data_IF_755233573264
#
_entry.id   IF_755233573264
#
_cell.length_a   1.000
_cell.length_b   1.000
_cell.length_c   1.000
_cell.angle_alpha   90.00
_cell.angle_beta   90.00
_cell.angle_gamma   90.00
#
_symmetry.space_group_name_H-M   'P 1'
#
loop_
_entity.id
_entity.type
_entity.pdbx_description
1 polymer ?
#
# COMPACT_ATOMS: atom_id res chain seq x y z
N UNK A 1 -25.30 -8.48 -30.16
CA UNK A 1 -24.88 -10.15 -30.37
C UNK A 1 -25.87 -11.00 -29.48
N UNK A 2 -26.63 -12.43 -29.31
CA UNK A 2 -27.16 -12.49 -28.48
C UNK A 2 -26.27 -13.55 -27.36
N UNK A 3 -26.72 -13.95 -26.52
CA UNK A 3 -25.83 -14.53 -25.08
C UNK A 3 -25.49 -15.40 -25.60
N UNK A 4 -25.45 -16.52 -26.83
CA UNK A 4 -24.88 -17.74 -27.23
C UNK A 4 -23.76 -17.49 -27.61
N UNK A 5 -23.81 -16.17 -28.65
CA UNK A 5 -22.72 -15.49 -29.45
C UNK A 5 -21.62 -14.54 -28.25
N UNK A 6 -22.01 -14.16 -27.66
CA UNK A 6 -21.72 -13.67 -26.11
C UNK A 6 -20.68 -14.62 -25.49
N UNK A 7 -21.63 -15.35 -25.07
CA UNK A 7 -21.01 -16.73 -24.20
C UNK A 7 -19.57 -17.47 -24.82
N UNK A 8 -19.93 -17.89 -26.56
CA UNK A 8 -18.78 -18.39 -26.86
C UNK A 8 -17.23 -17.37 -26.96
N UNK A 9 -17.51 -15.67 -27.38
CA UNK A 9 -16.57 -14.98 -27.56
C UNK A 9 -15.78 -14.65 -26.38
N UNK A 10 -16.45 -15.18 -25.28
CA UNK A 10 -16.26 -14.62 -23.36
C UNK A 10 -15.43 -15.55 -22.87
N UNK A 11 -16.27 -16.52 -23.49
CA UNK A 11 -15.37 -18.02 -22.65
C UNK A 11 -16.47 -18.00 -21.36
N UNK A 12 -17.65 -17.39 -21.00
CA UNK A 12 -18.01 -17.29 -20.33
C UNK A 12 -19.33 -18.33 -19.95
N UNK A 13 -20.04 -18.74 -19.20
CA UNK A 13 -21.29 -19.84 -19.41
C UNK A 13 -22.30 -18.26 -19.61
N UNK A 14 -23.61 -19.18 -20.22
CA UNK A 14 -24.37 -18.12 -20.42
C UNK A 14 -25.22 -18.03 -18.62
N UNK A 15 -24.89 -18.80 -17.52
CA UNK A 15 -25.47 -18.75 -16.29
C UNK A 15 -24.33 -17.38 -15.31
N UNK A 16 -23.09 -17.85 -16.10
CA UNK A 16 -22.26 -17.15 -15.35
C UNK A 16 -22.49 -15.41 -15.95
N UNK A 17 -22.53 -14.91 -17.17
CA UNK A 17 -23.44 -13.86 -18.09
C UNK A 17 -24.33 -12.78 -17.51
N UNK A 18 -25.72 -13.98 -17.05
CA UNK A 18 -26.94 -14.08 -16.32
C UNK A 18 -26.98 -13.38 -15.03
N UNK A 19 -26.45 -13.94 -14.13
CA UNK A 19 -25.58 -13.97 -12.86
C UNK A 19 -24.58 -12.42 -13.05
N UNK A 20 -24.00 -12.09 -14.14
CA UNK A 20 -22.93 -10.20 -13.89
C UNK A 20 -24.28 -9.29 -14.53
N UNK A 21 -25.63 -9.39 -15.09
CA UNK A 21 -26.37 -8.77 -15.04
C UNK A 21 -27.25 -8.50 -13.92
N UNK A 22 -27.76 -9.72 -13.37
CA UNK A 22 -27.97 -9.64 -12.16
C UNK A 22 -27.49 -9.08 -10.80
N UNK A 23 -26.41 -8.45 -10.88
CA UNK A 23 -25.16 -8.51 -9.99
C UNK A 23 -24.96 -6.82 -10.59
N UNK A 24 -25.58 -6.07 -11.72
CA UNK A 24 -25.53 -5.03 -12.58
C UNK A 24 -23.86 -4.79 -12.31
N UNK A 25 -23.23 -6.05 -13.18
CA UNK A 25 -22.28 -5.28 -13.84
C UNK A 25 -22.22 -5.20 -15.69
N UNK A 26 -22.84 -5.97 -15.94
CA UNK A 26 -23.56 -6.12 -17.59
C UNK A 26 -24.40 -5.34 -17.77
N UNK A 27 -24.85 -4.54 -18.72
CA UNK A 27 -26.72 -3.94 -19.17
C UNK A 27 -26.84 -4.08 -20.31
N UNK A 28 -26.89 -5.30 -20.81
CA UNK A 28 -27.46 -5.36 -22.00
C UNK A 28 -28.56 -4.71 -22.62
N UNK A 29 -29.09 -4.68 -23.63
CA UNK A 29 -30.00 -4.12 -24.45
C UNK A 29 -31.06 -5.20 -24.25
N UNK A 30 -32.02 -4.90 -24.03
CA UNK A 30 -33.73 -5.66 -23.88
C UNK A 30 -34.29 -5.80 -25.58
N UNK A 31 -34.79 -6.52 -26.56
CA UNK A 31 -35.08 -6.32 -27.31
C UNK A 31 -36.77 -6.93 -27.03
N UNK A 32 -37.54 -6.55 -28.38
CA UNK A 32 -39.03 -6.48 -28.01
C UNK A 32 -39.55 -7.70 -27.87
N UNK A 33 -38.74 -9.00 -28.22
CA UNK A 33 -39.06 -10.27 -28.25
C UNK A 33 -38.39 -10.66 -26.90
N UNK A 34 -38.10 -9.93 -26.08
CA UNK A 34 -37.59 -10.38 -24.64
C UNK A 34 -36.26 -10.94 -24.70
N UNK A 35 -35.44 -11.07 -25.82
CA UNK A 35 -33.79 -11.09 -25.93
C UNK A 35 -33.28 -10.00 -25.20
N UNK A 36 -32.11 -10.73 -24.90
CA UNK A 36 -30.90 -10.12 -24.57
C UNK A 36 -30.06 -9.65 -25.44
N UNK A 37 -29.83 -8.29 -25.73
CA UNK A 37 -28.83 -8.24 -26.99
C UNK A 37 -27.34 -7.36 -26.70
N UNK A 38 -26.42 -7.98 -26.83
CA UNK A 38 -25.15 -7.76 -26.35
C UNK A 38 -24.48 -6.62 -27.61
N UNK A 39 -24.15 -5.49 -27.05
CA UNK A 39 -23.49 -4.80 -27.51
C UNK A 39 -21.51 -5.27 -27.52
N UNK A 40 -20.90 -4.32 -28.24
CA UNK A 40 -19.33 -4.85 -28.33
C UNK A 40 -18.91 -4.22 -26.39
N UNK A 41 -19.44 -3.11 -26.15
CA UNK A 41 -19.06 -2.67 -25.13
C UNK A 41 -19.67 -3.43 -23.68
N UNK A 42 -20.55 -4.35 -23.93
CA UNK A 42 -20.82 -5.66 -23.12
C UNK A 42 -20.03 -6.61 -23.41
N UNK A 43 -19.75 -7.52 -24.34
CA UNK A 43 -18.63 -8.26 -24.48
C UNK A 43 -17.66 -7.69 -24.25
N UNK A 44 -17.04 -6.75 -24.11
CA UNK A 44 -15.52 -6.06 -23.92
C UNK A 44 -15.54 -6.49 -21.94
N UNK A 45 -16.67 -5.99 -21.52
CA UNK A 45 -16.77 -5.67 -19.99
C UNK A 45 -17.26 -7.19 -19.62
N UNK A 46 -17.69 -8.16 -20.10
CA UNK A 46 -17.96 -9.54 -20.17
C UNK A 46 -16.42 -10.07 -19.90
N UNK A 47 -15.48 -9.24 -20.81
CA UNK A 47 -14.04 -10.19 -21.28
C UNK A 47 -12.95 -9.47 -20.00
N UNK A 48 -13.62 -8.56 -19.43
CA UNK A 48 -12.64 -7.67 -18.32
C UNK A 48 -12.94 -8.98 -17.19
N UNK A 49 -14.67 -9.06 -16.91
CA UNK A 49 -14.83 -9.54 -15.82
C UNK A 49 -14.32 -11.05 -15.81
N UNK A 50 -14.39 -11.86 -16.87
CA UNK A 50 -13.37 -12.65 -17.50
C UNK A 50 -12.08 -12.97 -16.63
N UNK A 51 -11.21 -12.29 -17.17
CA UNK A 51 -9.97 -12.06 -16.60
C UNK A 51 -9.93 -11.88 -15.21
N UNK A 52 -10.44 -11.00 -14.32
CA UNK A 52 -10.67 -10.67 -13.07
C UNK A 52 -10.85 -12.14 -12.24
N UNK A 53 -11.78 -12.78 -12.27
CA UNK A 53 -12.66 -13.81 -11.98
C UNK A 53 -11.02 -14.83 -12.01
N UNK A 54 -10.79 -15.09 -13.22
CA UNK A 54 -9.39 -15.80 -13.27
C UNK A 54 -8.35 -15.43 -12.74
N UNK A 55 -8.13 -13.89 -12.27
CA UNK A 55 -6.92 -13.58 -11.19
C UNK A 55 -7.48 -14.06 -9.54
N UNK A 56 -8.83 -14.64 -9.51
CA UNK A 56 -9.07 -14.78 -8.73
C UNK A 56 -10.13 -13.36 -7.68
N UNK A 57 -10.62 -12.45 -8.42
CA UNK A 57 -11.16 -11.27 -7.65
C UNK A 57 -12.64 -11.95 -7.74
N UNK A 58 -13.61 -11.12 -6.33
CA UNK A 58 -14.59 -11.60 -5.38
C UNK A 58 -15.45 -10.83 -7.15
N UNK A 59 -17.02 -10.46 -6.80
CA UNK A 59 -18.14 -9.82 -7.54
C UNK A 59 -17.86 -8.46 -7.21
N UNK A 60 -17.68 -8.35 -5.64
CA UNK A 60 -18.10 -7.12 -4.93
C UNK A 60 -16.37 -6.41 -5.69
N UNK A 61 -15.64 -7.04 -5.61
CA UNK A 61 -13.74 -6.66 -6.29
C UNK A 61 -13.86 -5.68 -7.44
N UNK A 62 -14.32 -6.83 -8.55
CA UNK A 62 -14.96 -6.68 -9.56
C UNK A 62 -15.53 -5.42 -9.76
N UNK A 63 -16.92 -4.86 -9.05
CA UNK A 63 -17.80 -3.72 -9.38
C UNK A 63 -16.89 -2.75 -9.14
N UNK A 64 -16.21 -2.76 -7.94
CA UNK A 64 -14.85 -1.71 -7.38
C UNK A 64 -13.84 -1.09 -8.50
N UNK A 65 -13.54 -2.30 -8.85
CA UNK A 65 -12.69 -2.03 -9.91
C UNK A 65 -12.85 -1.46 -11.28
N UNK A 66 -14.55 -2.19 -11.98
CA UNK A 66 -15.03 -1.52 -12.99
C UNK A 66 -15.29 0.16 -12.92
N UNK A 67 -15.54 0.36 -11.70
CA UNK A 67 -15.79 1.72 -11.18
C UNK A 67 -14.92 2.65 -11.12
N UNK A 68 -13.58 2.12 -10.93
CA UNK A 68 -12.29 2.89 -10.38
C UNK A 68 -11.93 3.40 -11.98
N UNK A 69 -11.59 4.60 -12.08
CA UNK A 69 -10.95 4.77 -13.25
C UNK A 69 -9.52 5.09 -13.25
N UNK A 70 -8.80 5.02 -11.70
CA UNK A 70 -7.32 5.39 -11.31
C UNK A 70 -6.61 3.98 -11.37
N UNK A 71 -6.84 2.93 -11.66
CA UNK A 71 -6.27 1.69 -11.20
C UNK A 71 -5.88 1.55 -9.78
N UNK A 72 -6.28 2.74 -8.69
CA UNK A 72 -6.00 2.47 -7.32
C UNK A 72 -6.39 1.02 -6.79
N UNK A 73 -8.05 1.10 -7.02
CA UNK A 73 -8.62 -0.27 -6.35
C UNK A 73 -7.25 -1.61 -6.97
N UNK A 74 -7.30 -1.71 -8.20
CA UNK A 74 -6.51 -2.82 -8.61
C UNK A 74 -4.81 -2.61 -8.19
N UNK A 75 -4.40 -1.51 -7.85
CA UNK A 75 -2.76 -1.89 -6.87
C UNK A 75 -3.31 -2.26 -5.86
N UNK A 76 -4.23 -1.63 -5.26
CA UNK A 76 -4.82 -1.77 -4.02
C UNK A 76 -4.82 -3.57 -3.22
N UNK A 77 -5.95 -4.01 -4.59
CA UNK A 77 -5.50 -5.41 -4.52
C UNK A 77 -4.33 -6.34 -4.17
N UNK A 78 -3.87 -5.79 -5.23
CA UNK A 78 -1.97 -6.32 -5.57
C UNK A 78 -0.97 -6.34 -4.42
N UNK A 79 -1.35 -5.11 -3.77
CA UNK A 79 -0.84 -5.06 -2.46
C UNK A 79 -1.41 -6.00 -1.18
N UNK A 80 -2.59 -6.30 -1.30
CA UNK A 80 -3.75 -7.28 -0.34
C UNK A 80 -3.23 -8.41 -0.86
N UNK A 81 -3.08 -9.00 -1.67
CA UNK A 81 -2.70 -10.16 -2.35
C UNK A 81 -1.10 -10.64 -1.96
N UNK A 82 -0.59 -9.41 -2.04
CA UNK A 82 1.41 -9.80 -1.93
C UNK A 82 1.22 -9.95 -0.07
N UNK A 83 0.67 -9.23 0.50
CA UNK A 83 0.82 -9.28 2.07
C UNK A 83 0.46 -10.60 2.38
N UNK A 84 -1.12 -11.46 1.72
CA UNK A 84 -1.40 -12.87 2.40
C UNK A 84 -0.35 -13.60 1.76
N UNK A 85 0.12 -13.81 0.25
CA UNK A 85 1.42 -14.65 0.72
C UNK A 85 2.16 -14.64 1.41
N UNK A 86 2.90 -13.28 2.25
CA UNK A 86 4.12 -13.32 3.08
C UNK A 86 3.21 -13.61 4.09
N UNK A 87 1.84 -14.08 4.80
CA UNK A 87 1.59 -14.28 5.60
C UNK A 87 1.64 -15.88 5.56
N UNK A 88 0.85 -16.40 4.44
CA UNK A 88 1.08 -17.87 4.11
C UNK A 88 2.41 -18.65 4.48
N UNK A 89 3.54 -17.58 4.10
CA UNK A 89 5.12 -18.20 3.99
C UNK A 89 5.28 -18.57 4.75
N UNK A 90 4.87 -17.22 6.21
CA UNK A 90 5.20 -17.58 7.60
C UNK A 90 4.58 -18.68 8.21
N UNK A 91 3.37 -18.93 7.68
CA UNK A 91 2.51 -20.12 8.10
C UNK A 91 3.18 -21.01 8.17
N UNK A 92 3.31 -21.55 7.19
CA UNK A 92 4.22 -22.59 6.16
C UNK A 92 5.29 -23.04 6.83
N UNK A 93 6.50 -21.74 7.79
CA UNK A 93 7.59 -21.66 8.54
C UNK A 93 7.30 -22.62 9.53
N UNK A 94 5.75 -22.33 10.14
CA UNK A 94 4.99 -22.24 11.48
C UNK A 94 4.94 -23.85 11.40
N UNK A 95 4.58 -24.24 10.37
CA UNK A 95 4.20 -25.93 9.96
C UNK A 95 5.33 -26.42 10.11
N UNK A 96 6.30 -26.42 9.55
CA UNK A 96 7.96 -26.49 9.34
C UNK A 96 8.16 -26.94 11.08
N UNK A 97 8.56 -26.05 11.70
CA UNK A 97 8.37 -25.74 13.09
C UNK A 97 7.55 -26.84 14.19
N UNK A 98 5.97 -26.98 14.06
CA UNK A 98 5.36 -28.12 14.25
C UNK A 98 6.00 -29.51 14.16
N UNK A 99 6.59 -29.97 13.07
CA UNK A 99 6.93 -31.26 12.13
C UNK A 99 8.41 -31.27 13.36
N UNK A 100 9.09 -30.58 13.73
CA UNK A 100 10.23 -30.29 14.46
C UNK A 100 9.98 -30.53 15.97
N UNK A 101 8.65 -30.58 16.15
CA UNK A 101 8.32 -30.72 17.83
C UNK A 101 8.01 -29.07 18.80
N UNK A 102 8.03 -28.17 18.21
CA UNK A 102 8.26 -26.78 18.32
C UNK A 102 6.62 -26.46 19.63
N UNK A 103 6.66 -26.32 20.82
CA UNK A 103 5.90 -26.30 21.84
C UNK A 103 4.46 -24.95 21.33
N UNK A 104 3.33 -25.75 21.24
CA UNK A 104 2.02 -25.49 20.85
C UNK A 104 1.77 -23.58 21.67
N UNK A 105 2.00 -23.31 22.85
CA UNK A 105 2.19 -22.23 23.21
C UNK A 105 2.79 -21.02 23.11
N UNK A 106 4.43 -21.43 21.82
CA UNK A 106 5.08 -20.84 21.00
C UNK A 106 4.36 -20.13 20.11
N UNK A 107 3.82 -21.69 19.21
CA UNK A 107 3.15 -21.25 17.75
C UNK A 107 1.67 -20.49 17.86
N UNK A 108 1.94 -20.38 19.34
CA UNK A 108 0.26 -19.05 19.20
C UNK A 108 0.64 -18.37 19.46
N UNK A 109 2.12 -17.66 20.02
CA UNK A 109 2.42 -16.30 19.89
C UNK A 109 2.80 -15.66 18.39
N UNK A 110 3.59 -17.16 17.72
CA UNK A 110 3.78 -16.96 16.16
C UNK A 110 2.44 -16.32 15.59
N UNK A 111 1.35 -17.31 16.03
CA UNK A 111 -0.40 -16.89 15.05
C UNK A 111 -0.64 -15.78 15.68
N UNK A 112 -0.48 -15.57 16.41
CA UNK A 112 -1.36 -14.22 17.01
C UNK A 112 -0.36 -13.36 16.47
N UNK A 113 1.24 -13.05 16.30
CA UNK A 113 1.48 -11.82 15.60
C UNK A 113 1.67 -11.67 13.68
N UNK A 114 0.68 -12.93 13.62
CA UNK A 114 0.74 -13.07 11.61
C UNK A 114 -0.87 -12.05 12.21
N UNK A 115 -1.96 -12.69 12.85
CA UNK A 115 -3.08 -11.72 13.22
C UNK A 115 -3.07 -10.39 13.54
N UNK A 116 -2.37 -10.06 13.98
CA UNK A 116 -2.14 -8.47 14.44
C UNK A 116 -1.71 -7.51 13.54
N UNK A 117 -0.41 -8.44 12.87
CA UNK A 117 -0.07 -7.61 11.24
C UNK A 117 -0.86 -7.70 10.76
N UNK A 118 -2.24 -8.60 10.40
CA UNK A 118 -2.66 -8.31 9.54
C UNK A 118 -3.56 -7.35 9.52
N UNK A 119 -3.88 -7.20 10.72
CA UNK A 119 -5.21 -5.92 11.68
C UNK A 119 -4.32 -4.73 11.27
N UNK A 120 -3.31 -4.80 11.68
CA UNK A 120 -2.54 -3.19 11.56
C UNK A 120 -2.44 -2.64 9.88
N UNK A 121 -1.55 -3.86 8.83
CA UNK A 121 -1.39 -3.46 7.76
C UNK A 121 -2.92 -3.40 6.63
N UNK A 122 -3.81 -4.16 7.18
CA UNK A 122 -5.45 -3.54 6.12
C UNK A 122 -5.50 -1.87 6.97
N UNK A 123 -5.50 -1.78 7.93
CA UNK A 123 -5.95 -0.60 8.43
C UNK A 123 -5.11 0.69 7.36
N UNK A 124 -3.58 0.55 7.54
CA UNK A 124 -2.56 0.93 7.06
C UNK A 124 -3.33 1.40 5.48
N UNK A 125 -3.75 0.00 4.73
CA UNK A 125 -4.28 0.72 3.62
C UNK A 125 -5.38 1.01 3.09
N UNK A 126 -6.69 1.41 5.01
CA UNK A 126 -7.90 1.85 4.27
C UNK A 126 -7.72 3.26 4.74
N UNK A 127 -7.07 3.49 6.31
CA UNK A 127 -6.35 5.00 6.38
C UNK A 127 -5.95 5.94 5.04
N UNK A 128 -4.93 5.63 4.61
CA UNK A 128 -4.13 6.05 3.91
C UNK A 128 -3.94 5.63 2.24
N UNK A 129 -4.48 6.65 1.31
CA UNK A 129 -5.39 6.24 -0.30
C UNK A 129 -3.62 6.03 -1.30
N UNK A 130 -4.08 5.41 -2.48
CA UNK A 130 -3.01 5.47 -3.03
C UNK A 130 -1.99 5.06 -2.95
N UNK A 131 -0.73 5.68 -3.79
CA UNK A 131 0.70 5.30 -3.45
C UNK A 131 1.01 5.45 -2.00
N UNK A 132 0.65 6.77 -1.69
CA UNK A 132 0.94 7.11 0.05
C UNK A 132 0.89 5.84 0.53
N UNK A 133 -0.18 5.33 0.70
CA UNK A 133 -0.80 4.41 1.46
C UNK A 133 -0.09 2.95 1.38
N UNK A 134 -0.33 2.56 0.32
CA UNK A 134 0.15 1.20 0.20
C UNK A 134 2.33 1.31 -0.34
N UNK A 135 2.17 2.49 0.17
CA UNK A 135 3.88 2.66 0.56
C UNK A 135 4.15 2.28 1.63
N UNK A 136 3.65 3.60 2.43
CA UNK A 136 3.17 3.16 4.32
C UNK A 136 3.27 1.98 4.80
N UNK A 137 2.16 1.28 3.91
CA UNK A 137 1.80 0.15 4.45
C UNK A 137 3.61 -1.16 4.21
N UNK A 138 3.58 -0.86 3.24
CA UNK A 138 4.57 -1.53 2.67
C UNK A 138 6.07 -1.26 3.39
N UNK A 139 6.17 -0.70 4.06
CA UNK A 139 7.32 -0.22 4.83
C UNK A 139 7.04 -0.45 6.23
N UNK A 140 5.97 -0.29 6.97
CA UNK A 140 5.61 -0.91 7.83
C UNK A 140 5.52 -2.22 8.62
N UNK A 141 5.09 -3.15 7.03
CA UNK A 141 4.76 -4.88 7.28
C UNK A 141 5.58 -5.13 8.02
N UNK A 142 7.02 -4.76 7.19
CA UNK A 142 8.49 -5.77 7.70
C UNK A 142 8.64 -5.60 9.13
N UNK A 143 8.19 -4.86 10.21
CA UNK A 143 8.38 -4.51 11.24
C UNK A 143 7.22 -4.64 12.31
N UNK A 144 6.39 -5.59 11.78
CA UNK A 144 5.13 -5.91 12.56
C UNK A 144 4.93 -7.48 12.29
N UNK A 145 6.00 -8.41 11.98
CA UNK A 145 5.92 -9.60 12.00
C UNK A 145 6.76 -10.47 13.84
N UNK A 146 6.85 -9.38 15.02
CA UNK A 146 7.17 -9.79 15.76
C UNK A 146 5.89 -10.12 16.75
N UNK A 147 6.38 -11.55 17.92
CA UNK A 147 4.98 -11.50 18.91
C UNK A 147 5.08 -10.03 19.63
N UNK A 148 3.94 -10.00 19.94
CA UNK A 148 3.91 -9.00 21.69
C UNK A 148 3.96 -9.58 22.53
N UNK A 149 5.06 -9.81 23.49
CA UNK A 149 5.62 -10.32 24.29
C UNK A 149 5.25 -9.16 25.99
N UNK A 150 4.99 -7.89 25.89
CA UNK A 150 5.54 -7.36 26.89
C UNK A 150 3.36 -6.57 26.88
N UNK A 151 2.86 -5.94 28.11
CA UNK A 151 2.21 -5.34 28.08
C UNK A 151 2.33 -4.46 27.36
N UNK A 152 3.72 -3.23 27.42
CA UNK A 152 3.77 -2.30 26.73
C UNK A 152 3.48 -2.14 25.56
N UNK A 153 3.79 -3.29 24.53
CA UNK A 153 4.03 -3.50 23.24
C UNK A 153 2.28 -3.90 23.23
N UNK A 154 1.74 -4.58 23.72
CA UNK A 154 0.14 -4.65 23.97
C UNK A 154 -0.46 -3.56 23.86
N UNK A 155 -0.15 -2.24 24.63
CA UNK A 155 -0.89 -0.77 24.98
C UNK A 155 -0.71 -0.36 23.54
N UNK A 156 0.79 -0.56 23.06
CA UNK A 156 1.56 0.10 21.66
C UNK A 156 0.55 -0.39 20.36
N UNK A 157 0.22 -1.23 20.44
CA UNK A 157 -0.89 -1.83 19.10
C UNK A 157 -2.18 -1.09 19.44
N UNK A 158 -2.44 -0.94 20.69
CA UNK A 158 -4.10 -0.74 20.69
C UNK A 158 -3.83 0.76 20.58
N UNK A 159 -3.23 1.33 20.58
CA UNK A 159 -2.64 3.03 20.42
C UNK A 159 -2.73 3.10 19.00
N UNK A 160 -1.62 2.29 17.74
CA UNK A 160 -1.85 2.03 16.43
C UNK A 160 -3.04 1.86 15.99
N UNK A 161 -3.76 0.53 16.58
CA UNK A 161 -5.25 0.54 16.05
C UNK A 161 -6.23 1.91 16.28
N UNK A 162 -6.02 2.46 17.37
CA UNK A 162 -6.93 3.83 17.69
C UNK A 162 -6.64 4.38 16.82
N UNK A 163 -5.35 4.93 16.74
CA UNK A 163 -5.02 6.22 15.84
C UNK A 163 -5.44 5.78 14.26
N UNK A 164 -4.69 4.56 13.76
CA UNK A 164 -6.03 3.98 12.24
C UNK A 164 -7.63 4.20 12.34
N UNK A 165 -8.05 3.83 13.33
CA UNK A 165 -9.37 4.47 13.04
C UNK A 165 -10.01 5.27 13.06
N UNK A 166 -9.24 6.34 13.77
CA UNK A 166 -9.42 7.68 13.51
C UNK A 166 -8.70 8.94 12.41
N UNK A 167 -7.92 8.24 11.60
CA UNK A 167 -6.91 8.37 11.20
C UNK A 167 -7.93 9.28 9.66
N UNK A 168 -7.25 11.11 10.42
CA UNK A 168 -8.21 11.88 8.97
C UNK A 168 -7.67 11.32 7.84
N UNK A 169 -9.04 11.93 6.44
CA UNK A 169 -8.80 11.31 5.46
C UNK A 169 -7.53 12.72 4.72
N UNK A 170 -6.94 12.48 3.77
CA UNK A 170 -5.88 13.27 2.97
C UNK A 170 -6.14 13.59 2.18
N UNK A 171 -6.57 15.07 2.26
CA UNK A 171 -7.52 16.47 1.62
C UNK A 171 -6.18 17.15 0.28
N UNK A 172 -6.85 16.42 -1.46
CA UNK A 172 -5.88 16.87 -1.91
C UNK A 172 -7.25 18.06 -2.97
N UNK A 173 -6.30 19.23 -3.39
CA UNK A 173 -7.18 19.67 -4.68
C UNK A 173 -7.83 18.77 -5.87
N UNK A 174 -8.50 18.93 -6.53
CA UNK A 174 -8.39 18.03 -7.69
C UNK A 174 -6.87 17.87 -8.66
N UNK A 175 -6.26 18.85 -8.80
CA UNK A 175 -5.26 19.10 -9.92
C UNK A 175 -4.05 18.37 -9.36
N UNK A 176 -3.94 18.51 -7.82
CA UNK A 176 -2.78 17.51 -7.17
C UNK A 176 -3.30 16.19 -7.12
N UNK A 177 -4.52 15.96 -6.98
CA UNK A 177 -5.08 14.46 -6.67
C UNK A 177 -4.75 13.56 -8.48
N UNK A 178 -5.01 14.31 -9.68
CA UNK A 178 -4.71 14.18 -10.86
C UNK A 178 -3.21 14.13 -11.12
N UNK A 179 -2.03 15.12 -10.93
CA UNK A 179 -0.82 14.83 -10.76
C UNK A 179 -0.19 14.10 -9.82
N UNK A 180 -0.53 13.69 -8.77
CA UNK A 180 -0.01 12.54 -7.92
C UNK A 180 -0.55 11.30 -8.53
N UNK A 181 -2.21 10.71 -8.86
CA UNK A 181 -2.42 9.88 -9.77
C UNK A 181 -1.55 9.81 -11.08
N UNK A 182 -1.20 10.15 -11.89
CA UNK A 182 -0.67 10.06 -13.23
C UNK A 182 1.24 10.01 -13.03
N UNK A 183 1.50 10.59 -11.62
CA UNK A 183 3.15 10.37 -11.63
C UNK A 183 3.38 9.02 -11.02
N UNK A 184 2.03 8.43 -10.48
CA UNK A 184 2.50 7.22 -9.32
C UNK A 184 1.61 5.84 -10.07
N UNK A 185 0.91 5.87 -11.22
CA UNK A 185 -0.38 4.79 -11.87
C UNK A 185 0.92 3.82 -12.42
N UNK A 186 2.39 3.97 -12.90
CA UNK A 186 3.28 2.59 -13.10
C UNK A 186 3.87 2.40 -11.72
N UNK A 187 3.76 2.87 -10.82
CA UNK A 187 4.43 2.72 -9.37
C UNK A 187 3.65 1.26 -8.73
N UNK A 188 4.67 0.11 -9.09
CA UNK A 188 3.94 -1.16 -8.60
C UNK A 188 4.50 -1.46 -7.33
N UNK A 189 4.39 -3.22 -6.67
CA UNK A 189 4.97 -3.54 -5.61
C UNK A 189 6.47 -3.47 -5.85
N UNK A 190 6.97 -3.89 -6.77
CA UNK A 190 8.74 -3.88 -6.91
C UNK A 190 9.04 -2.76 -6.82
N UNK A 191 8.76 -1.46 -7.93
CA UNK A 191 9.06 -0.58 -7.38
C UNK A 191 9.11 0.40 -5.68
N UNK A 192 7.86 -0.04 -5.20
CA UNK A 192 8.32 0.34 -3.60
C UNK A 192 9.07 -0.69 -3.06
N UNK A 193 9.47 -1.30 -3.23
CA UNK A 193 10.27 -2.60 -2.44
C UNK A 193 11.83 -2.07 -2.62
N UNK A 194 11.96 -1.73 -4.47
CA UNK A 194 13.50 -1.28 -4.10
C UNK A 194 13.82 -0.23 -3.84
N UNK A 195 13.03 0.73 -3.87
CA UNK A 195 13.16 2.29 -2.69
C UNK A 195 13.61 2.17 -1.33
N UNK A 196 12.58 0.87 -0.71
CA UNK A 196 13.00 0.43 0.28
C UNK A 196 14.18 -0.21 0.61
N UNK A 197 14.31 -0.79 0.15
CA UNK A 197 15.62 -1.89 0.02
C UNK A 197 16.86 -0.76 -0.39
N UNK A 198 16.72 0.29 -1.03
CA UNK A 198 18.11 1.42 -1.10
C UNK A 198 17.91 2.21 -0.25
N UNK A 199 16.89 2.47 0.66
CA UNK A 199 16.60 3.37 1.94
C UNK A 199 17.47 2.44 3.24
N UNK A 200 17.59 1.39 3.25
CA UNK A 200 17.47 -0.05 4.09
C UNK A 200 20.05 0.63 3.72
N UNK A 201 19.54 0.41 2.63
CA UNK A 201 21.32 -0.02 2.51
C UNK A 201 21.97 1.40 2.65
N UNK A 202 21.57 2.58 2.01
CA UNK A 202 21.94 3.96 2.46
C UNK A 202 22.16 4.06 3.97
N UNK A 203 21.10 3.62 5.12
CA UNK A 203 21.49 3.52 6.72
C UNK A 203 22.67 2.50 6.98
N UNK A 204 22.42 1.70 6.12
CA UNK A 204 23.94 0.42 6.48
C UNK A 204 24.97 0.62 6.03
N UNK A 205 24.96 1.91 4.80
CA UNK A 205 26.30 2.21 4.09
C UNK A 205 26.26 3.94 3.60
N UNK A 206 26.43 4.77 4.48
CA UNK A 206 26.07 6.02 5.11
C UNK A 206 27.25 6.56 3.51
N UNK A 207 28.60 6.13 4.50
CA UNK A 207 30.08 6.81 3.47
C UNK A 207 29.92 6.69 2.09
N UNK A 208 29.38 5.35 2.09
CA UNK A 208 29.43 4.57 0.82
C UNK A 208 28.41 5.75 -0.27
N UNK A 209 27.22 5.40 0.64
CA UNK A 209 25.88 6.49 -0.12
C UNK A 209 26.23 7.36 -0.94
N UNK A 210 26.48 8.29 -0.12
CA UNK A 210 26.81 9.85 0.28
C UNK A 210 28.25 10.33 -1.00
N UNK A 211 29.53 9.04 -0.65
CA UNK A 211 30.47 9.09 -1.77
C UNK A 211 30.05 8.95 -3.01
N UNK A 212 29.21 7.79 -3.27
CA UNK A 212 28.35 7.49 -5.07
C UNK A 212 27.33 8.75 -5.16
N UNK A 213 26.77 8.90 -4.44
CA UNK A 213 25.56 10.14 -4.80
C UNK A 213 25.57 11.41 -4.64
N UNK A 214 27.21 11.56 -4.60
CA UNK A 214 27.46 13.37 -4.24
C UNK A 214 27.15 14.32 -5.17
N UNK A 215 27.24 14.18 -6.63
CA UNK A 215 26.67 15.10 -7.55
C UNK A 215 25.10 15.24 -7.74
N UNK A 216 24.35 13.84 -7.72
CA UNK A 216 22.86 14.03 -6.86
C UNK A 216 22.79 14.40 -6.24
N UNK A 217 23.15 14.32 -5.10
CA UNK A 217 22.68 15.01 -3.65
C UNK A 217 22.86 16.40 -3.93
N UNK A 218 23.89 16.87 -4.39
CA UNK A 218 23.81 18.20 -4.74
C UNK A 218 23.48 18.84 -5.58
N UNK A 219 22.87 18.23 -6.92
CA UNK A 219 22.02 18.88 -7.54
C UNK A 219 20.40 18.90 -7.21
N UNK A 220 20.06 17.62 -6.49
CA UNK A 220 19.07 17.66 -5.51
C UNK A 220 18.71 18.90 -4.54
N UNK A 221 19.41 18.99 -3.38
CA UNK A 221 19.39 20.05 -2.78
C UNK A 221 19.32 21.27 -3.38
N UNK A 222 20.16 21.89 -4.12
CA UNK A 222 20.33 22.80 -5.63
C UNK A 222 18.19 23.09 -6.01
N UNK A 223 18.06 22.56 -6.61
CA UNK A 223 16.96 22.21 -7.09
C UNK A 223 15.68 22.60 -5.94
N UNK A 224 15.70 21.67 -5.01
CA UNK A 224 14.63 22.12 -4.11
C UNK A 224 15.27 23.61 -3.07
N UNK A 225 15.86 24.32 -3.37
CA UNK A 225 15.54 25.84 -2.87
C UNK A 225 15.25 26.55 -3.99
N UNK A 226 15.34 26.36 -5.51
CA UNK A 226 14.77 26.79 -6.18
C UNK A 226 13.43 27.45 -5.96
N UNK A 227 12.86 28.66 -6.95
CA UNK A 227 11.57 28.82 -6.98
C UNK A 227 10.91 28.30 -8.09
N UNK A 228 11.40 27.31 -9.11
CA UNK A 228 10.81 26.36 -9.81
C UNK A 228 10.23 25.33 -8.96
N UNK A 229 10.87 24.42 -8.12
CA UNK A 229 10.75 23.73 -7.52
C UNK A 229 9.51 24.51 -6.24
N UNK A 230 9.42 25.14 -5.53
CA UNK A 230 8.72 25.56 -4.53
C UNK A 230 7.15 25.85 -4.88
N UNK A 231 7.12 26.17 -6.35
CA UNK A 231 6.16 26.47 -7.09
C UNK A 231 5.53 25.33 -7.79
N UNK A 232 6.44 24.02 -7.70
CA UNK A 232 5.79 22.91 -8.37
C UNK A 232 4.68 22.08 -7.80
N UNK A 233 3.75 21.31 -8.37
CA UNK A 233 2.89 20.20 -7.59
C UNK A 233 3.38 19.26 -6.64
N UNK A 234 4.69 19.14 -6.81
CA UNK A 234 5.08 18.03 -5.96
C UNK A 234 5.55 18.64 -4.49
N UNK A 235 5.72 20.36 -4.56
CA UNK A 235 6.22 21.04 -3.32
C UNK A 235 5.13 21.41 -2.11
N UNK A 236 3.56 21.24 -3.38
CA UNK A 236 2.36 21.52 -2.58
C UNK A 236 2.10 20.46 -1.86
N UNK A 237 2.22 19.21 -2.41
CA UNK A 237 1.55 18.06 -1.76
C UNK A 237 2.57 17.50 -1.11
N UNK A 238 3.64 17.66 -0.65
CA UNK A 238 4.87 17.72 0.48
C UNK A 238 4.61 18.71 1.20
N UNK A 239 4.35 19.77 1.53
CA UNK A 239 4.02 20.97 2.21
C UNK A 239 2.30 20.02 3.12
N UNK A 240 1.64 19.43 2.36
CA UNK A 240 0.08 18.98 2.69
C UNK A 240 0.06 17.75 3.45
N UNK A 241 1.07 16.84 2.74
CA UNK A 241 1.64 15.92 4.15
C UNK A 241 2.41 15.91 5.18
N UNK A 242 3.18 17.03 5.04
CA UNK A 242 3.88 17.43 6.57
C UNK A 242 2.63 17.66 7.41
N UNK A 243 1.84 18.96 6.91
CA UNK A 243 0.37 19.30 7.68
C UNK A 243 -0.19 18.21 8.58
N UNK A 244 -0.78 17.52 7.65
CA UNK A 244 -1.43 15.95 7.69
C UNK A 244 -0.75 15.38 8.89
N UNK A 245 0.52 15.02 8.94
CA UNK A 245 0.98 14.01 9.08
C UNK A 245 1.37 14.59 10.91
N UNK A 246 1.28 16.19 10.92
CA UNK A 246 1.57 17.03 12.14
C UNK A 246 -0.13 16.77 12.53
N UNK A 247 -1.45 17.23 11.79
CA UNK A 247 -2.47 17.41 12.44
C UNK A 247 -2.89 16.16 12.80
N UNK A 248 -2.48 15.17 12.21
CA UNK A 248 -2.60 13.43 12.75
C UNK A 248 -2.27 13.14 13.70
N UNK A 249 -1.49 13.85 14.77
CA UNK A 249 -0.70 13.42 15.36
C UNK A 249 0.40 12.10 14.88
N UNK A 250 0.47 11.86 13.76
CA UNK A 250 1.72 10.71 13.36
C UNK A 250 2.43 10.96 13.92
N UNK A 251 3.55 11.79 14.33
CA UNK A 251 4.56 11.88 14.98
C UNK A 251 4.72 11.59 16.12
N UNK A 252 3.71 12.33 16.35
CA UNK A 252 3.22 12.37 18.59
C UNK A 252 2.75 10.67 18.66
N UNK A 253 2.18 10.01 17.84
CA UNK A 253 1.14 8.67 18.56
C UNK A 253 1.61 7.81 17.79
N UNK A 254 1.80 7.51 16.54
CA UNK A 254 1.87 6.80 15.62
C UNK A 254 3.36 6.15 15.83
N UNK A 255 4.30 6.92 15.68
CA UNK A 255 5.82 6.62 15.23
C UNK A 255 6.16 6.07 16.74
N UNK A 256 5.99 6.97 17.91
CA UNK A 256 6.21 6.41 19.12
C UNK A 256 5.83 5.09 19.30
N UNK A 257 4.39 5.06 19.21
CA UNK A 257 3.73 3.78 19.54
C UNK A 257 4.39 2.60 18.29
N UNK A 258 4.47 2.59 17.29
CA UNK A 258 5.38 1.67 16.13
C UNK A 258 6.81 1.32 16.92
N UNK A 259 7.50 2.17 17.48
CA UNK A 259 8.94 2.13 18.15
C UNK A 259 8.79 1.31 19.16
N UNK A 260 7.40 1.18 20.07
CA UNK A 260 7.31 0.29 21.20
C UNK A 260 6.85 -1.07 21.00
N UNK A 261 6.48 -0.59 19.79
CA UNK A 261 5.39 -2.62 19.50
C UNK A 261 6.71 -3.02 19.21
N UNK A 262 7.44 -2.75 18.19
CA UNK A 262 8.43 -2.89 17.43
C UNK A 262 10.17 -3.02 17.67
N UNK A 263 10.69 -4.21 17.90
CA UNK A 263 11.80 -3.94 18.49
C UNK A 263 12.74 -3.25 17.26
N UNK A 264 12.57 -4.48 16.05
CA UNK A 264 13.43 -3.78 15.00
C UNK A 264 12.98 -2.21 14.20
N UNK A 265 11.32 -1.91 14.19
CA UNK A 265 11.35 -0.75 14.07
C UNK A 265 12.48 0.21 14.53
N UNK A 266 12.23 0.21 16.20
CA UNK A 266 13.02 0.71 17.39
C UNK A 266 14.66 0.93 16.76
N UNK A 267 14.99 -0.27 16.19
CA UNK A 267 16.56 -0.10 16.12
C UNK A 267 16.83 0.45 15.04
N UNK A 268 15.92 0.40 13.58
CA UNK A 268 15.82 0.90 12.28
C UNK A 268 16.17 2.69 12.83
N UNK A 269 14.89 3.10 13.76
CA UNK A 269 14.62 4.45 13.57
C UNK A 269 16.24 5.01 14.59
N UNK A 270 16.87 4.84 15.04
CA UNK A 270 17.91 4.90 15.69
C UNK A 270 19.19 5.09 14.72
N UNK A 271 19.03 4.00 13.91
CA UNK A 271 19.98 3.79 12.83
C UNK A 271 19.89 4.98 11.84
N UNK A 272 18.60 5.27 11.74
CA UNK A 272 18.36 6.60 10.59
C UNK A 272 18.61 7.96 11.86
N UNK A 273 18.57 7.55 12.87
CA UNK A 273 18.71 9.24 13.26
C UNK A 273 20.12 9.52 13.32
N UNK A 274 21.30 8.36 13.69
CA UNK A 274 22.66 7.97 13.43
C UNK A 274 23.15 9.04 12.25
N UNK A 275 22.19 8.34 11.23
CA UNK A 275 23.24 8.53 9.74
C UNK A 275 22.26 9.80 9.49
N UNK A 276 20.87 10.45 9.83
CA UNK A 276 21.08 11.97 9.90
C UNK A 276 21.42 12.92 10.43
N UNK A 277 22.03 12.51 11.50
CA UNK A 277 23.05 13.31 12.11
C UNK A 277 24.66 13.78 11.59
N UNK A 278 25.34 12.44 10.78
CA UNK A 278 26.00 12.22 9.77
C UNK A 278 25.65 13.04 8.46
N UNK A 279 24.73 13.13 8.02
CA UNK A 279 23.79 13.41 6.68
C UNK A 279 23.76 15.59 7.06
N UNK A 280 23.13 15.76 8.11
CA UNK A 280 23.41 17.22 8.72
C UNK A 280 24.83 17.60 8.55
N UNK A 281 25.94 16.78 9.44
CA UNK A 281 26.92 17.59 9.20
C UNK A 281 27.61 17.90 7.93
N UNK A 282 27.97 16.70 7.01
CA UNK A 282 27.92 16.90 5.80
C UNK A 282 27.64 18.41 4.81
N UNK A 283 26.31 18.06 4.98
CA UNK A 283 25.01 18.60 4.29
C UNK A 283 24.46 19.67 4.82
N UNK A 284 24.80 20.73 5.41
CA UNK A 284 23.79 21.25 7.03
C UNK A 284 22.40 22.39 5.96
N UNK A 285 22.86 22.65 5.14
CA UNK A 285 21.25 22.80 4.34
C UNK A 285 20.12 22.11 4.00
N UNK A 286 20.33 21.05 4.56
CA UNK A 286 18.96 19.83 4.86
C UNK A 286 18.27 20.02 5.96
N UNK A 287 18.81 20.94 7.02
CA UNK A 287 18.18 20.74 8.21
C UNK A 287 17.06 21.94 8.23
N UNK A 288 17.04 23.19 6.33
CA UNK A 288 16.76 24.00 6.67
C UNK A 288 15.15 23.51 5.61
N UNK A 289 15.22 22.44 5.09
CA UNK A 289 14.63 21.60 4.30
C UNK A 289 13.54 21.03 4.89
N UNK A 290 13.68 20.70 6.17
CA UNK A 290 13.45 20.02 7.18
C UNK A 290 12.19 20.65 8.48
N UNK A 291 12.68 21.85 8.11
CA UNK A 291 11.86 22.59 9.22
C UNK A 291 10.81 22.97 7.73
#
# INVERSE_FOLDING_TARGET
>A
MLINEASRLTNLTKKAIEYYIEQKLVFPNILDNGYRDFRENDVECLKKIYVFRKLGLSTEEIKAVLADKTNNILQKISVQRELIMQREQEKKSILHQLIFGKNYSELIKDLRAIEQSSTVTEKLLEAFPGYYGRFICLHFARFLNEPITSSDQQSAYEEIIAFLDNAPSLQLTEDLQLFLMESTNYINIQNIRDVIENTEYSIENPDKFLSENKEFIELYLAHKQSEEYKNSPIYKIQTILKEFNHTSCYYDIFIPAMKKLSVSYSEYCKQMEVVNEKLSLQYPEINKLNN
#
